data_IF_036219096723
#
_entry.id   IF_036219096723
#
_cell.length_a   1.000
_cell.length_b   1.000
_cell.length_c   1.000
_cell.angle_alpha   90.00
_cell.angle_beta   90.00
_cell.angle_gamma   90.00
#
_symmetry.space_group_name_H-M   'P 1'
#
loop_
_entity.id
_entity.type
_entity.pdbx_description
1 polymer ?
#
# COMPACT_ATOMS: atom_id res chain seq x y z
N UNK A 1 -10.53 -16.67 15.88
CA UNK A 1 -10.50 -15.02 15.46
C UNK A 1 -9.69 -14.79 14.48
N UNK A 2 -10.00 -14.49 12.97
CA UNK A 2 -9.65 -13.79 11.84
C UNK A 2 -7.89 -12.98 12.74
N UNK A 3 -6.56 -13.09 12.38
CA UNK A 3 -5.97 -12.56 12.96
C UNK A 3 -5.86 -10.89 12.43
N UNK A 4 -6.57 -10.41 12.42
CA UNK A 4 -6.97 -8.76 11.20
C UNK A 4 -6.82 -7.56 12.90
N UNK A 5 -6.01 -6.46 12.52
CA UNK A 5 -6.14 -5.19 13.69
C UNK A 5 -6.83 -4.16 12.48
N UNK A 6 -7.31 -2.88 13.29
CA UNK A 6 -7.26 -1.51 12.65
C UNK A 6 -5.68 -1.26 12.13
N UNK A 7 -5.83 -0.64 11.07
CA UNK A 7 -4.45 0.07 10.01
C UNK A 7 -4.44 1.34 11.01
N UNK A 8 -2.88 1.20 11.14
CA UNK A 8 -2.45 2.55 11.81
C UNK A 8 -2.19 3.55 10.59
N UNK A 9 -2.31 4.51 10.60
CA UNK A 9 -1.61 6.05 10.05
C UNK A 9 -0.83 5.78 9.07
N UNK A 10 -0.88 5.56 8.04
CA UNK A 10 0.80 5.35 7.11
C UNK A 10 1.13 3.33 6.81
N UNK A 11 -0.17 3.14 7.19
CA UNK A 11 -0.17 1.38 6.55
C UNK A 11 -0.77 1.75 5.44
N UNK A 12 -0.27 0.69 4.31
CA UNK A 12 -0.74 0.70 2.95
C UNK A 12 -1.28 -0.69 3.14
N UNK A 13 -2.26 -0.74 1.96
CA UNK A 13 -2.76 -1.42 1.43
C UNK A 13 -1.82 -1.73 0.08
N UNK A 14 -2.06 -2.89 -0.63
CA UNK A 14 -1.36 -3.56 -1.52
C UNK A 14 -1.66 -2.52 -2.83
N UNK A 15 -2.74 -1.94 -3.01
CA UNK A 15 -2.95 -1.39 -3.95
C UNK A 15 -2.31 0.23 -3.54
N UNK A 16 -1.78 0.93 -2.80
CA UNK A 16 -0.64 2.01 -2.16
C UNK A 16 -1.26 2.75 -1.40
N UNK A 17 -3.29 2.21 -1.06
CA UNK A 17 -3.70 3.75 -0.53
C UNK A 17 -3.72 2.96 0.94
N UNK A 18 -4.12 4.31 1.76
CA UNK A 18 -4.08 3.69 3.46
C UNK A 18 -5.05 2.45 3.34
N UNK A 19 -4.23 1.41 3.94
CA UNK A 19 -4.73 0.39 4.75
C UNK A 19 -6.37 0.68 5.63
N UNK A 20 -7.21 0.20 6.08
CA UNK A 20 -8.29 0.08 7.27
C UNK A 20 -8.18 -1.20 7.91
N UNK A 21 -7.69 -2.10 7.68
CA UNK A 21 -7.15 -3.32 8.39
C UNK A 21 -6.24 -3.77 7.97
N UNK A 22 -5.31 -4.58 8.71
CA UNK A 22 -4.24 -5.48 8.60
C UNK A 22 -4.15 -6.85 8.84
N UNK A 23 -4.13 -7.48 7.94
CA UNK A 23 -4.52 -9.14 8.18
C UNK A 23 -3.13 -9.48 8.40
N UNK A 24 -2.79 -10.53 9.71
CA UNK A 24 -1.39 -11.54 9.47
C UNK A 24 -1.65 -12.54 8.73
N UNK A 25 -0.12 -12.63 8.22
CA UNK A 25 -0.41 -13.96 7.08
C UNK A 25 0.51 -15.21 8.61
N UNK A 26 -0.24 -16.17 7.83
CA UNK A 26 0.25 -17.74 8.85
C UNK A 26 1.73 -17.77 8.92
N UNK A 27 2.70 -17.34 7.70
CA UNK A 27 4.00 -16.82 7.82
C UNK A 27 4.44 -15.54 9.15
N UNK A 28 4.01 -15.02 9.19
CA UNK A 28 4.09 -13.65 10.15
C UNK A 28 4.05 -12.01 9.29
N UNK A 29 3.93 -12.34 7.92
CA UNK A 29 3.86 -10.96 7.18
C UNK A 29 2.23 -10.49 7.66
N UNK A 30 2.44 -8.88 7.53
CA UNK A 30 1.79 -8.31 7.64
C UNK A 30 0.87 -7.64 6.21
N UNK A 31 -0.59 -7.85 6.23
CA UNK A 31 -1.10 -7.17 4.66
C UNK A 31 -2.17 -6.17 5.64
N UNK A 32 -1.71 -4.76 4.60
CA UNK A 32 -2.96 -3.80 4.70
C UNK A 32 -4.46 -4.41 3.61
N UNK A 33 -5.26 -3.91 4.06
CA UNK A 33 -6.68 -3.92 3.12
C UNK A 33 -7.31 -2.75 3.06
N UNK A 34 -7.46 -2.15 2.09
CA UNK A 34 -8.27 -0.54 2.04
C UNK A 34 -9.57 -1.10 2.30
N UNK A 35 -10.42 -2.07 2.03
CA UNK A 35 -11.57 -2.16 1.67
C UNK A 35 -12.28 -2.50 0.20
N UNK A 36 -11.46 -2.27 -0.83
CA UNK A 36 -11.74 -2.79 -2.27
C UNK A 36 -11.15 -4.15 -2.48
N UNK A 37 -12.45 -5.02 -2.76
CA UNK A 37 -12.19 -6.30 -3.07
C UNK A 37 -11.39 -6.76 -4.36
N UNK A 38 -11.24 -5.77 -5.13
CA UNK A 38 -10.32 -5.89 -6.33
C UNK A 38 -8.91 -5.88 -5.90
N UNK A 39 -8.18 -5.60 -4.84
CA UNK A 39 -7.07 -5.23 -4.18
C UNK A 39 -6.52 -3.63 -5.13
N UNK A 40 -7.71 -2.83 -5.56
CA UNK A 40 -7.35 -2.19 -6.21
C UNK A 40 -6.62 -2.09 -7.44
N UNK A 41 -6.94 -2.81 -8.45
CA UNK A 41 -6.40 -3.76 -9.87
C UNK A 41 -6.27 -2.32 -10.58
N UNK A 42 -7.97 -1.45 -10.69
CA UNK A 42 -8.03 -1.09 -11.59
C UNK A 42 -7.36 0.31 -11.57
N UNK A 43 -6.31 0.38 -10.44
CA UNK A 43 -5.74 1.83 -10.32
C UNK A 43 -4.42 1.97 -11.15
N UNK A 44 -4.20 1.20 -11.97
CA UNK A 44 -3.22 1.27 -12.99
C UNK A 44 -2.00 1.17 -12.64
N UNK A 45 -0.50 1.41 -12.71
CA UNK A 45 0.91 1.02 -12.33
C UNK A 45 1.10 0.48 -11.16
N UNK A 46 1.71 -0.23 -10.31
CA UNK A 46 2.36 -0.71 -9.37
C UNK A 46 2.97 0.82 -8.15
N UNK A 47 2.35 0.85 -7.20
CA UNK A 47 2.67 1.96 -6.90
C UNK A 47 4.44 1.80 -6.15
N UNK A 48 4.36 0.17 -5.61
CA UNK A 48 5.94 -0.12 -5.40
C UNK A 48 6.70 -0.50 -5.82
N UNK A 49 6.95 -0.73 -7.19
CA UNK A 49 7.61 -1.07 -8.06
C UNK A 49 7.49 -0.36 -9.46
N UNK A 50 6.49 0.43 -10.00
CA UNK A 50 6.53 1.08 -10.61
C UNK A 50 6.04 0.54 -12.17
N UNK A 51 5.88 -1.18 -12.47
CA UNK A 51 5.34 -1.81 -13.12
C UNK A 51 4.02 -2.28 -13.07
N UNK A 52 3.53 -3.17 -14.11
CA UNK A 52 2.42 -3.14 -14.35
C UNK A 52 2.43 -4.18 -12.80
N UNK A 53 0.98 -3.78 -12.41
CA UNK A 53 0.56 -4.80 -11.32
C UNK A 53 0.68 -6.76 -11.15
N UNK A 54 1.18 -7.37 -10.06
CA UNK A 54 1.06 -8.05 -9.88
C UNK A 54 0.31 -8.52 -9.89
N UNK A 55 -0.29 -9.98 -10.33
CA UNK A 55 -1.09 -10.75 -10.26
C UNK A 55 -0.57 -12.45 -10.30
N UNK A 56 -0.85 -13.54 -9.54
CA UNK A 56 -1.76 -13.27 -8.18
C UNK A 56 -0.37 -12.81 -7.06
N UNK A 57 -1.40 -12.34 -6.15
CA UNK A 57 -0.53 -11.76 -4.97
C UNK A 57 0.45 -10.37 -5.40
N UNK A 58 0.79 -9.85 -3.76
CA UNK A 58 0.77 -8.29 -3.64
C UNK A 58 2.67 -8.42 -4.57
N UNK A 59 2.89 -6.96 -4.64
CA UNK A 59 4.18 -6.50 -5.57
C UNK A 59 5.29 -7.37 -4.48
N UNK A 60 6.62 -7.69 -5.27
CA UNK A 60 7.47 -8.64 -4.47
C UNK A 60 8.35 -7.49 -3.84
N UNK A 61 7.99 -6.13 -3.53
CA UNK A 61 8.46 -4.84 -2.93
C UNK A 61 7.71 -4.02 -2.55
N UNK A 62 6.62 -4.84 -2.15
CA UNK A 62 5.10 -4.89 -1.38
C UNK A 62 5.85 -4.04 0.57
N UNK A 63 5.30 -3.43 0.89
CA UNK A 63 5.31 -2.92 2.35
C UNK A 63 4.14 -2.57 2.98
N UNK A 64 3.71 -2.69 3.96
CA UNK A 64 3.08 -2.41 5.06
C UNK A 64 3.24 -1.22 5.27
N UNK A 65 4.45 -0.22 5.25
CA UNK A 65 4.88 0.76 5.70
C UNK A 65 5.56 1.17 4.43
N UNK A 66 5.45 2.40 3.65
CA UNK A 66 6.55 2.95 3.14
C UNK A 66 8.34 3.75 3.95
N UNK A 67 9.48 3.19 3.68
CA UNK A 67 10.28 4.09 4.44
C UNK A 67 10.19 5.03 4.32
N UNK A 68 9.68 6.21 5.48
CA UNK A 68 10.41 7.04 6.08
C UNK A 68 10.58 7.83 4.53
N UNK A 69 9.84 9.06 3.91
CA UNK A 69 10.65 9.73 2.92
C UNK A 69 10.20 8.79 1.29
N UNK A 70 9.80 7.81 0.99
CA UNK A 70 9.15 7.33 -0.28
C UNK A 70 7.82 7.86 -1.00
N UNK A 71 7.53 8.83 0.04
CA UNK A 71 6.07 10.02 -0.52
C UNK A 71 7.06 11.00 -1.71
N UNK A 72 6.55 11.03 -2.68
CA UNK A 72 6.63 11.36 -3.91
C UNK A 72 6.64 12.77 -3.45
N UNK A 73 7.90 13.39 -3.10
CA UNK A 73 7.61 14.82 -2.94
C UNK A 73 6.44 15.82 -3.72
N UNK A 74 5.45 16.03 -3.11
CA UNK A 74 4.80 16.91 -3.98
C UNK A 74 5.57 17.98 -4.66
N UNK A 75 5.53 18.33 -5.76
CA UNK A 75 6.30 19.31 -6.70
C UNK A 75 5.06 20.23 -6.63
N UNK A 76 5.18 21.08 -5.18
CA UNK A 76 5.03 22.91 -5.24
C UNK A 76 5.70 23.43 -5.08
N UNK A 77 6.54 23.75 -5.65
CA UNK A 77 6.98 25.06 -6.09
C UNK A 77 6.20 26.17 -5.96
N UNK A 78 5.63 27.00 -4.62
CA UNK A 78 5.33 28.34 -5.36
C UNK A 78 6.75 29.26 -5.95
N UNK A 79 6.53 29.46 -6.79
CA UNK A 79 7.38 30.16 -7.38
C UNK A 79 6.82 31.58 -7.45
N UNK A 80 7.40 32.19 -6.20
CA UNK A 80 7.53 33.36 -5.79
C UNK A 80 7.97 34.56 -7.11
N UNK A 81 6.53 35.53 -7.25
CA UNK A 81 7.74 36.65 -7.99
C UNK A 81 6.99 37.96 -7.27
#
# INVERSE_FOLDING_TARGET
MTPWRAAAPGELCTCGRQAREVFARSDGEEIGYCGVPDGGAKAGQCPFCGMRRHSPGPCPRYTLRLPEGAVKRDDSEPKGS
#
